data_IF_819625620979
#
_entry.id   IF_819625620979
#
_cell.length_a   1.000
_cell.length_b   1.000
_cell.length_c   1.000
_cell.angle_alpha   90.00
_cell.angle_beta   90.00
_cell.angle_gamma   90.00
#
_symmetry.space_group_name_H-M   'P 1'
#
loop_
_entity.id
_entity.type
_entity.pdbx_description
1 polymer ?
#
# COMPACT_ATOMS: atom_id res chain seq x y z
N UNK A 1 27.23 42.54 -44.12
CA UNK A 1 27.68 40.81 -44.78
C UNK A 1 27.73 40.62 -45.94
N UNK A 2 28.55 39.74 -46.49
CA UNK A 2 28.43 39.21 -47.61
C UNK A 2 27.48 38.00 -48.41
N UNK A 3 27.05 38.33 -49.34
CA UNK A 3 26.09 36.92 -50.22
C UNK A 3 26.40 35.49 -49.50
N UNK A 4 27.88 35.44 -50.19
CA UNK A 4 28.39 34.33 -49.72
C UNK A 4 28.15 33.54 -47.96
N UNK A 5 28.42 34.61 -47.14
CA UNK A 5 27.81 34.12 -45.57
C UNK A 5 26.25 34.14 -45.40
N UNK A 6 25.32 35.11 -46.28
CA UNK A 6 24.00 34.95 -46.50
C UNK A 6 23.57 33.00 -46.59
N UNK A 7 24.26 33.00 -47.64
CA UNK A 7 23.99 31.78 -48.54
C UNK A 7 23.95 30.67 -47.72
N UNK A 8 25.18 30.38 -47.20
CA UNK A 8 25.12 29.88 -46.32
C UNK A 8 25.00 29.60 -44.71
N UNK A 9 24.83 30.56 -44.42
CA UNK A 9 24.14 31.09 -42.88
C UNK A 9 22.90 30.36 -42.68
N UNK A 10 21.75 30.62 -43.52
CA UNK A 10 20.34 30.21 -43.33
C UNK A 10 20.44 28.58 -43.17
N UNK A 11 20.75 28.41 -44.09
CA UNK A 11 20.90 26.88 -43.67
C UNK A 11 21.11 25.91 -42.70
N UNK A 12 22.78 26.83 -42.08
CA UNK A 12 23.09 26.38 -40.68
C UNK A 12 22.04 27.21 -39.53
N UNK A 13 21.36 28.17 -39.78
CA UNK A 13 20.69 28.69 -38.56
C UNK A 13 19.51 27.73 -38.83
N UNK A 14 18.60 27.38 -39.65
CA UNK A 14 17.75 26.32 -39.74
C UNK A 14 18.05 24.91 -39.97
N UNK A 15 19.07 24.64 -39.60
CA UNK A 15 19.66 22.89 -39.57
C UNK A 15 19.94 23.44 -37.24
N UNK A 16 20.56 24.13 -37.11
CA UNK A 16 20.70 24.37 -35.41
C UNK A 16 19.72 24.69 -35.16
N UNK A 17 18.37 25.47 -35.11
CA UNK A 17 17.18 25.52 -34.53
C UNK A 17 16.26 23.90 -35.03
N UNK A 18 16.29 23.19 -36.00
CA UNK A 18 15.73 22.06 -36.01
C UNK A 18 16.40 20.96 -35.15
N UNK A 19 17.66 21.23 -34.70
CA UNK A 19 18.51 19.95 -34.19
C UNK A 19 18.68 20.64 -33.01
N UNK A 20 17.79 21.90 -32.16
CA UNK A 20 17.64 22.32 -30.87
C UNK A 20 16.35 21.77 -30.36
N UNK A 21 15.18 21.74 -31.33
CA UNK A 21 13.88 20.90 -31.47
C UNK A 21 14.27 19.84 -31.01
N UNK A 22 14.93 19.12 -31.62
CA UNK A 22 15.33 17.87 -31.78
C UNK A 22 15.70 17.15 -30.34
N UNK A 23 16.59 18.06 -30.08
CA UNK A 23 17.37 17.61 -28.46
C UNK A 23 16.48 17.99 -27.82
N UNK A 24 15.66 19.36 -27.40
CA UNK A 24 14.57 19.27 -26.81
C UNK A 24 13.70 18.43 -26.94
N UNK A 25 13.23 17.83 -28.12
CA UNK A 25 12.19 16.46 -27.65
C UNK A 25 12.49 15.59 -26.98
N UNK A 26 13.84 14.76 -27.45
CA UNK A 26 14.65 13.68 -27.20
C UNK A 26 14.92 13.61 -25.37
N UNK A 27 15.18 15.07 -24.89
CA UNK A 27 15.42 15.37 -23.56
C UNK A 27 14.36 16.13 -22.38
N UNK A 28 13.25 15.96 -23.10
CA UNK A 28 12.32 16.72 -22.45
C UNK A 28 12.22 15.58 -21.53
N UNK A 29 12.33 15.81 -20.32
CA UNK A 29 11.55 14.64 -19.14
C UNK A 29 12.23 13.97 -18.71
N UNK A 30 13.68 14.05 -19.31
CA UNK A 30 14.47 13.01 -18.65
C UNK A 30 15.02 13.41 -17.40
N UNK A 31 15.66 12.30 -16.39
CA UNK A 31 16.00 12.43 -15.45
C UNK A 31 15.41 12.87 -14.11
N UNK A 32 13.92 12.92 -13.97
CA UNK A 32 13.17 13.72 -13.24
C UNK A 32 12.10 12.73 -12.26
N UNK A 33 11.82 11.48 -12.87
CA UNK A 33 11.97 9.97 -12.08
C UNK A 33 12.32 9.27 -11.91
N UNK A 34 12.98 9.06 -10.83
CA UNK A 34 14.07 8.24 -10.37
C UNK A 34 13.67 7.64 -9.12
N UNK A 35 14.13 6.79 -8.73
CA UNK A 35 14.47 6.53 -7.16
C UNK A 35 14.99 7.62 -6.36
N UNK A 36 14.40 7.65 -5.45
CA UNK A 36 15.08 8.88 -4.17
C UNK A 36 14.16 8.36 -2.93
N UNK A 37 15.48 6.60 -2.12
CA UNK A 37 15.39 6.34 -1.08
C UNK A 37 14.86 7.57 0.09
N UNK A 38 15.46 8.89 0.53
CA UNK A 38 15.54 9.65 0.96
C UNK A 38 14.24 10.34 1.42
N UNK A 39 13.46 10.46 -0.18
CA UNK A 39 12.35 11.09 0.09
C UNK A 39 11.06 9.78 0.31
N UNK A 40 10.95 8.84 0.61
CA UNK A 40 10.76 7.24 0.70
C UNK A 40 10.02 7.53 -1.04
N UNK A 41 10.91 7.02 -2.10
CA UNK A 41 10.46 7.23 -3.35
C UNK A 41 11.33 5.91 -3.57
N UNK A 42 10.58 4.92 -3.59
CA UNK A 42 10.94 3.46 -4.74
C UNK A 42 10.10 2.97 -5.36
N UNK A 43 10.55 2.96 -6.87
CA UNK A 43 9.37 2.72 -8.19
C UNK A 43 9.30 1.56 -8.54
N UNK A 44 8.20 0.62 -8.29
CA UNK A 44 8.33 -1.29 -8.67
C UNK A 44 8.52 -0.71 -10.29
N UNK A 45 9.26 -2.03 -10.68
CA UNK A 45 9.21 -1.87 -12.38
C UNK A 45 7.92 -2.37 -12.81
N UNK A 46 6.90 -3.13 -12.45
CA UNK A 46 5.55 -3.65 -12.67
C UNK A 46 4.88 -2.78 -11.78
N UNK A 47 3.91 -2.09 -12.82
CA UNK A 47 2.86 -0.93 -12.23
C UNK A 47 1.66 -1.31 -12.09
N UNK A 48 1.21 -2.06 -12.64
CA UNK A 48 -0.10 -2.48 -12.30
C UNK A 48 0.17 -4.58 -12.47
N UNK A 49 -0.81 -5.26 -11.60
CA UNK A 49 -0.88 -6.42 -10.85
C UNK A 49 -2.56 -6.67 -10.97
N UNK A 50 -3.00 -8.11 -11.56
CA UNK A 50 -4.21 -8.67 -11.59
C UNK A 50 -4.28 -9.37 -10.38
N UNK A 51 -5.64 -8.68 -9.38
CA UNK A 51 -6.01 -9.83 -8.23
C UNK A 51 -7.25 -10.26 -8.98
N UNK A 52 -7.81 -11.75 -8.42
CA UNK A 52 -8.70 -12.83 -9.06
C UNK A 52 -9.40 -12.64 -7.70
N UNK A 53 -10.69 -12.43 -7.98
CA UNK A 53 -11.78 -12.08 -6.55
C UNK A 53 -13.17 -13.06 -7.01
N UNK A 54 -13.01 -14.14 -6.30
CA UNK A 54 -14.55 -14.90 -6.12
C UNK A 54 -14.84 -14.05 -4.46
N UNK A 55 -16.68 -14.49 -4.60
CA UNK A 55 -17.02 -14.08 -3.47
C UNK A 55 -18.25 -14.81 -3.33
N UNK A 56 -18.93 -15.63 -2.29
CA UNK A 56 -19.42 -16.97 -1.55
C UNK A 56 -20.33 -16.44 -0.68
N UNK A 57 -21.76 -16.33 -0.10
CA UNK A 57 -22.23 -16.55 1.06
C UNK A 57 -23.38 -17.94 1.36
N UNK A 58 -23.19 -18.20 2.58
CA UNK A 58 -24.53 -18.83 2.59
C UNK A 58 -25.25 -18.44 4.14
N UNK A 59 -26.30 -18.94 5.03
CA UNK A 59 -26.90 -18.70 5.59
C UNK A 59 -26.14 -17.69 6.91
N UNK A 60 -24.90 -18.32 6.80
CA UNK A 60 -24.41 -17.65 8.06
C UNK A 60 -23.25 -16.88 8.00
N UNK A 61 -22.41 -17.17 6.78
CA UNK A 61 -20.64 -16.71 6.47
C UNK A 61 -20.62 -16.23 5.10
N UNK A 62 -19.78 -15.28 5.41
CA UNK A 62 -18.97 -14.56 4.33
C UNK A 62 -18.15 -15.07 3.61
N UNK A 63 -17.72 -15.14 2.38
CA UNK A 63 -16.38 -15.95 1.83
C UNK A 63 -15.89 -15.08 0.91
N UNK A 64 -14.54 -14.88 0.98
CA UNK A 64 -13.94 -14.26 -0.37
C UNK A 64 -12.44 -15.14 -0.41
N UNK A 65 -12.41 -15.15 -2.10
CA UNK A 65 -11.61 -16.01 -2.14
C UNK A 65 -10.77 -15.25 -3.00
N UNK A 66 -9.42 -15.17 -2.60
CA UNK A 66 -8.20 -14.12 -3.75
C UNK A 66 -6.81 -15.09 -4.26
N UNK A 67 -6.71 -14.47 -5.63
CA UNK A 67 -5.44 -15.23 -6.24
C UNK A 67 -4.67 -13.45 -7.03
N UNK A 68 -3.62 -13.41 -6.68
CA UNK A 68 -2.46 -13.07 -7.12
C UNK A 68 -1.22 -13.62 -7.37
N UNK A 69 -0.59 -12.90 -8.58
CA UNK A 69 1.08 -13.08 -8.72
C UNK A 69 2.19 -13.20 -7.58
N UNK A 70 2.98 -13.82 -7.49
CA UNK A 70 4.26 -12.92 -6.91
C UNK A 70 5.29 -13.83 -7.23
N UNK A 71 6.21 -13.78 -7.49
CA UNK A 71 7.45 -14.33 -8.01
C UNK A 71 7.99 -15.22 -6.81
N UNK A 72 7.98 -15.22 -5.89
CA UNK A 72 8.49 -15.97 -4.55
C UNK A 72 7.18 -15.58 -3.35
N UNK A 73 6.93 -16.90 -2.57
CA UNK A 73 6.05 -16.20 -1.23
C UNK A 73 6.97 -15.13 -0.43
N UNK A 74 6.42 -14.14 0.23
CA UNK A 74 6.50 -13.80 1.41
C UNK A 74 6.23 -14.33 2.66
N UNK A 75 6.63 -15.60 3.18
CA UNK A 75 6.30 -16.07 4.21
C UNK A 75 6.81 -15.23 5.52
N UNK A 76 7.59 -14.58 5.53
CA UNK A 76 8.00 -13.81 6.57
C UNK A 76 7.93 -12.46 7.00
N UNK A 77 8.47 -12.13 8.17
CA UNK A 77 8.06 -10.72 8.61
C UNK A 77 9.56 -10.96 9.38
N UNK A 78 10.00 -9.64 9.56
CA UNK A 78 11.08 -8.88 10.59
C UNK A 78 11.43 -10.49 11.67
N UNK A 79 12.79 -10.56 11.52
CA UNK A 79 13.53 -11.79 12.61
C UNK A 79 14.89 -10.91 13.48
N UNK A 80 15.67 -11.54 14.07
CA UNK A 80 16.17 -11.49 14.78
C UNK A 80 17.29 -12.60 14.33
N UNK A 81 18.53 -12.19 14.07
CA UNK A 81 19.48 -13.03 13.69
C UNK A 81 20.47 -13.01 14.95
N UNK A 82 21.58 -13.88 15.30
CA UNK A 82 22.11 -13.85 16.47
C UNK A 82 23.98 -13.58 15.50
N UNK A 83 24.43 -12.24 15.76
CA UNK A 83 25.92 -12.30 15.28
C UNK A 83 26.21 -11.88 16.47
N UNK A 84 27.96 -12.27 16.47
CA UNK A 84 28.64 -11.81 17.31
C UNK A 84 28.25 -11.42 19.24
N UNK A 85 28.15 -12.47 19.66
CA UNK A 85 27.27 -12.44 21.31
C UNK A 85 26.42 -11.51 21.05
N UNK A 86 25.12 -11.28 19.99
CA UNK A 86 24.21 -10.16 20.13
C UNK A 86 22.72 -10.46 19.18
N UNK A 87 21.78 -10.10 19.14
CA UNK A 87 20.24 -10.26 18.57
C UNK A 87 20.64 -9.14 17.63
N UNK A 88 20.47 -9.00 16.33
CA UNK A 88 20.24 -8.10 15.31
C UNK A 88 18.97 -8.04 14.71
N UNK A 89 18.07 -7.16 15.26
CA UNK A 89 16.88 -7.03 14.01
C UNK A 89 17.66 -7.17 12.30
N UNK A 90 16.42 -7.94 11.39
CA UNK A 90 16.64 -8.07 10.43
C UNK A 90 14.97 -7.42 9.90
N UNK A 91 15.59 -7.58 8.26
CA UNK A 91 13.24 -7.43 7.76
C UNK A 91 12.67 -6.06 8.26
N UNK A 92 13.44 -4.92 8.72
CA UNK A 92 12.83 -3.51 8.96
C UNK A 92 12.81 -2.82 7.56
N UNK A 93 11.47 -2.64 7.48
CA UNK A 93 10.58 -2.01 6.59
C UNK A 93 11.72 -0.84 6.16
N UNK A 94 11.50 -0.93 4.58
CA UNK A 94 12.21 0.16 4.03
C UNK A 94 11.93 0.95 2.42
N UNK A 95 12.45 1.63 2.13
CA UNK A 95 12.10 2.15 0.54
C UNK A 95 11.92 1.11 -0.52
N UNK A 96 10.68 0.96 -1.22
CA UNK A 96 10.37 -0.32 -1.73
C UNK A 96 10.65 -1.82 -1.72
N UNK A 97 11.19 -2.36 -1.97
CA UNK A 97 11.65 -4.07 -1.43
C UNK A 97 12.64 -4.08 -0.21
N UNK A 98 12.40 -4.44 0.64
CA UNK A 98 13.38 -5.08 1.55
C UNK A 98 13.97 -6.36 0.94
N UNK A 99 15.82 -5.57 1.37
CA UNK A 99 16.93 -6.39 0.79
C UNK A 99 16.59 -8.27 0.92
N UNK A 100 16.70 -8.10 2.21
CA UNK A 100 16.67 -9.82 2.79
C UNK A 100 15.22 -10.83 2.57
N UNK A 101 14.50 -10.13 1.96
CA UNK A 101 13.06 -10.63 1.45
C UNK A 101 12.28 -10.94 2.75
N UNK A 102 12.73 -10.20 3.69
CA UNK A 102 11.81 -10.21 4.99
C UNK A 102 10.39 -9.56 5.13
N UNK A 103 9.91 -9.24 4.42
CA UNK A 103 8.32 -8.81 4.44
C UNK A 103 7.33 -9.45 3.99
N UNK A 104 6.66 -9.81 4.79
CA UNK A 104 5.26 -10.66 4.21
C UNK A 104 4.63 -10.15 2.98
N UNK A 105 4.26 -10.99 2.60
CA UNK A 105 3.13 -10.20 1.08
C UNK A 105 1.73 -10.43 2.01
N UNK A 106 1.09 -10.03 1.60
CA UNK A 106 -0.67 -9.33 2.26
C UNK A 106 -1.30 -9.30 1.25
N UNK A 107 -2.90 -9.61 1.07
CA UNK A 107 -4.14 -9.06 0.40
C UNK A 107 -5.14 -8.43 1.91
N UNK A 108 -5.22 -7.54 1.95
CA UNK A 108 -6.13 -6.40 2.58
C UNK A 108 -7.58 -6.02 1.26
N UNK A 109 -8.65 -5.79 2.19
CA UNK A 109 -10.13 -5.36 1.63
C UNK A 109 -10.56 -4.41 2.44
N UNK A 110 -10.91 -3.29 2.36
CA UNK A 110 -11.98 -2.12 2.87
C UNK A 110 -13.12 -2.32 2.14
N UNK A 111 -13.99 -2.14 3.21
CA UNK A 111 -15.45 -3.01 2.73
C UNK A 111 -16.30 -1.55 3.86
N UNK A 112 -17.31 -1.40 2.76
CA UNK A 112 -18.39 -0.52 3.50
C UNK A 112 -19.86 -0.62 2.89
N UNK A 113 -20.73 -0.29 3.80
CA UNK A 113 -21.98 -0.50 3.41
C UNK A 113 -23.15 1.13 3.21
N UNK A 114 -21.87 1.79 2.50
CA UNK A 114 -22.57 2.92 2.43
C UNK A 114 -22.72 4.06 3.64
N UNK A 115 -22.63 3.33 4.63
CA UNK A 115 -22.25 4.66 6.12
C UNK A 115 -21.11 5.35 5.62
N UNK A 116 -20.17 5.08 4.64
CA UNK A 116 -19.08 6.08 4.45
C UNK A 116 -19.26 6.90 3.27
N UNK A 117 -19.67 7.89 3.34
CA UNK A 117 -19.59 9.11 1.88
C UNK A 117 -18.29 9.17 1.30
N UNK A 118 -18.69 8.93 -0.03
CA UNK A 118 -17.51 9.29 -1.19
C UNK A 118 -16.75 7.72 -1.40
N UNK A 119 -16.91 6.64 -0.19
CA UNK A 119 -15.73 5.31 -0.29
C UNK A 119 -16.23 4.66 -1.81
N UNK A 120 -17.01 4.50 -2.10
CA UNK A 120 -18.19 4.06 -3.30
C UNK A 120 -17.20 4.76 -4.56
N UNK A 121 -16.81 5.90 -4.76
CA UNK A 121 -15.98 7.04 -5.63
C UNK A 121 -15.00 6.99 -5.48
N UNK A 122 -14.34 6.85 -4.55
CA UNK A 122 -12.83 7.23 -5.16
C UNK A 122 -12.18 5.45 -3.78
N UNK A 123 -12.46 5.03 -3.28
CA UNK A 123 -11.93 3.94 -2.45
C UNK A 123 -10.93 4.07 -1.34
N UNK A 124 -9.74 3.47 -1.71
CA UNK A 124 -8.82 3.64 -0.56
C UNK A 124 -7.66 5.42 -0.13
N UNK A 125 -8.45 6.08 -1.40
CA UNK A 125 -7.66 7.06 -1.79
C UNK A 125 -8.13 7.96 -0.52
N UNK A 126 -9.49 7.73 0.20
CA UNK A 126 -10.47 8.45 1.23
C UNK A 126 -9.88 8.42 2.23
N UNK A 127 -8.77 7.33 2.43
CA UNK A 127 -8.49 7.10 3.78
C UNK A 127 -7.22 7.62 4.03
N UNK A 128 -6.42 8.42 2.96
CA UNK A 128 -5.14 8.35 3.18
C UNK A 128 -4.98 10.57 3.32
N UNK A 129 -5.00 10.77 4.46
CA UNK A 129 -4.96 11.75 4.71
C UNK A 129 -3.25 12.59 5.03
N UNK A 130 -3.36 13.50 5.47
CA UNK A 130 -2.49 14.51 5.74
C UNK A 130 -1.30 13.95 6.45
N UNK A 131 -0.12 13.88 6.27
CA UNK A 131 1.52 13.46 6.90
C UNK A 131 0.81 12.17 7.64
N UNK A 132 0.47 11.40 6.49
CA UNK A 132 0.32 9.72 6.45
C UNK A 132 1.87 9.03 6.79
N UNK A 133 2.30 8.12 7.57
CA UNK A 133 3.74 7.52 7.30
C UNK A 133 3.96 7.31 6.05
N UNK A 134 5.09 7.01 5.43
CA UNK A 134 6.15 6.48 4.59
C UNK A 134 5.46 7.59 3.33
N UNK A 135 4.86 8.17 3.40
CA UNK A 135 5.22 9.46 2.30
C UNK A 135 6.56 10.82 2.76
N UNK A 136 7.18 11.70 1.76
CA UNK A 136 8.01 12.20 1.55
C UNK A 136 7.83 13.34 2.62
N UNK A 137 6.43 13.64 2.65
CA UNK A 137 5.80 14.71 3.71
C UNK A 137 5.14 14.02 4.92
N UNK A 138 5.62 13.43 5.60
CA UNK A 138 4.92 12.34 6.61
C UNK A 138 5.37 13.33 7.84
N UNK A 139 4.37 13.29 9.10
CA UNK A 139 4.46 13.87 10.46
C UNK A 139 5.81 13.01 11.43
N UNK A 140 6.30 13.55 12.31
CA UNK A 140 7.40 12.98 12.44
C UNK A 140 7.00 12.16 14.06
N UNK A 141 8.11 11.14 14.20
CA UNK A 141 7.38 10.15 15.38
C UNK A 141 6.74 10.89 16.56
N UNK A 142 8.01 11.69 16.65
CA UNK A 142 8.04 12.11 17.99
C UNK A 142 6.59 13.20 18.08
N UNK A 143 6.30 14.13 17.07
CA UNK A 143 5.07 14.55 17.18
C UNK A 143 3.83 13.89 17.07
N UNK A 144 4.48 12.63 16.73
CA UNK A 144 2.85 11.75 16.74
C UNK A 144 2.54 11.07 18.17
N UNK A 145 3.56 10.87 18.81
CA UNK A 145 3.86 10.13 20.00
C UNK A 145 3.38 11.56 21.12
N UNK A 146 3.49 12.15 21.01
CA UNK A 146 3.23 13.18 21.87
C UNK A 146 1.93 14.06 21.63
N UNK A 147 1.09 13.95 19.82
CA UNK A 147 -0.36 13.75 20.09
C UNK A 147 -1.18 13.27 21.59
N UNK A 148 -2.64 14.64 21.53
CA UNK A 148 -3.13 13.60 23.06
C UNK A 148 -4.29 12.40 22.78
N UNK A 149 -4.87 12.35 21.52
CA UNK A 149 -5.38 11.38 20.86
C UNK A 149 -4.48 10.42 20.27
N UNK A 150 -3.76 10.60 18.95
CA UNK A 150 -3.38 9.61 18.31
C UNK A 150 -2.10 9.07 19.27
N UNK A 151 -1.21 9.53 19.68
CA UNK A 151 -0.06 9.34 20.59
C UNK A 151 -0.15 8.62 22.08
N UNK A 152 -1.00 9.50 23.02
CA UNK A 152 -0.85 9.18 24.42
C UNK A 152 -2.22 8.38 24.64
N UNK A 153 -3.17 8.70 23.69
CA UNK A 153 -4.52 7.61 23.83
C UNK A 153 -4.49 6.09 23.61
N UNK A 154 -4.19 6.57 21.97
CA UNK A 154 -4.39 5.41 21.09
C UNK A 154 -2.77 4.75 20.96
N UNK A 155 -1.78 4.89 21.59
CA UNK A 155 -0.66 4.82 22.06
C UNK A 155 0.17 4.46 20.11
N UNK A 156 -0.53 5.60 19.40
CA UNK A 156 0.40 5.45 17.97
C UNK A 156 1.66 5.96 18.02
N UNK A 157 2.20 5.82 17.14
CA UNK A 157 3.83 6.73 17.04
C UNK A 157 4.19 7.25 15.70
N UNK A 158 3.16 6.77 14.46
CA UNK A 158 2.70 7.29 12.92
C UNK A 158 1.60 7.53 12.95
N UNK A 159 1.52 8.54 12.05
CA UNK A 159 0.20 8.63 11.45
C UNK A 159 -0.22 7.59 10.20
N UNK A 160 -1.41 7.21 10.46
CA UNK A 160 -1.92 6.12 9.87
C UNK A 160 -3.19 6.53 8.78
N UNK A 161 -3.79 5.43 8.21
CA UNK A 161 -5.08 5.88 7.35
C UNK A 161 -5.77 6.10 8.42
N UNK A 162 -6.42 7.03 7.91
CA UNK A 162 -7.95 7.75 8.21
C UNK A 162 -9.39 8.20 7.77
N UNK A 163 -9.91 8.59 8.03
CA UNK A 163 -11.91 8.81 7.18
C UNK A 163 -11.40 10.22 7.40
N UNK A 164 -11.48 11.37 6.41
CA UNK A 164 -11.77 12.76 6.43
C UNK A 164 -12.52 13.59 7.57
N UNK A 165 -13.56 13.24 8.17
CA UNK A 165 -14.68 13.67 8.68
C UNK A 165 -13.92 13.53 10.35
N UNK A 166 -12.84 12.55 10.36
CA UNK A 166 -12.42 11.91 11.46
C UNK A 166 -11.85 13.48 12.14
N UNK A 167 -11.24 14.48 11.09
CA UNK A 167 -10.48 15.67 11.26
C UNK A 167 -11.33 16.68 11.25
N UNK A 168 -10.77 17.97 11.26
CA UNK A 168 -11.38 19.50 11.93
C UNK A 168 -10.78 19.40 10.64
N UNK A 169 -9.78 19.43 10.13
CA UNK A 169 -9.34 20.30 9.10
C UNK A 169 -8.11 18.69 7.74
N UNK A 170 -8.85 18.60 7.44
CA UNK A 170 -8.31 17.66 6.03
C UNK A 170 -7.17 17.81 5.83
N UNK A 171 -6.35 18.91 5.94
CA UNK A 171 -5.06 19.11 5.75
C UNK A 171 -3.92 19.25 6.41
N UNK A 172 -4.87 18.67 8.44
CA UNK A 172 -4.13 19.15 9.56
C UNK A 172 -4.38 17.43 10.04
N UNK A 173 -3.07 16.59 10.11
CA UNK A 173 -3.71 15.42 10.65
C UNK A 173 -3.47 15.15 11.86
N UNK A 174 -3.19 16.28 12.79
CA UNK A 174 -3.36 16.77 14.14
C UNK A 174 -4.83 16.60 14.75
N UNK A 175 -5.37 17.36 13.64
CA UNK A 175 -6.69 17.92 13.41
C UNK A 175 -7.64 16.89 14.21
N UNK A 176 -7.58 15.84 14.92
CA UNK A 176 -8.84 14.94 15.75
C UNK A 176 -9.97 15.15 15.91
N UNK A 177 -10.81 15.09 15.30
CA UNK A 177 -12.22 15.57 15.74
C UNK A 177 -12.38 15.17 17.72
N UNK A 178 -12.68 15.91 18.43
CA UNK A 178 -13.29 15.49 20.08
C UNK A 178 -14.22 13.94 19.22
N UNK A 179 -13.86 13.62 20.88
CA UNK A 179 -13.93 12.03 21.53
C UNK A 179 -15.66 11.59 21.08
N UNK A 180 -16.11 12.83 21.59
CA UNK A 180 -17.91 12.58 21.68
C UNK A 180 -18.03 12.44 20.08
N UNK A 181 -17.55 13.46 19.27
CA UNK A 181 -17.77 13.05 18.10
C UNK A 181 -17.64 11.61 17.18
N UNK A 182 -16.47 11.64 17.66
CA UNK A 182 -15.68 10.24 16.98
C UNK A 182 -16.45 8.82 17.38
N UNK A 183 -17.01 9.04 18.50
CA UNK A 183 -18.18 7.97 19.28
C UNK A 183 -19.50 7.86 18.34
N UNK A 184 -19.89 8.99 18.49
CA UNK A 184 -21.33 9.50 17.59
C UNK A 184 -20.71 8.89 16.02
N UNK A 185 -20.20 9.54 15.46
CA UNK A 185 -19.49 9.00 13.89
C UNK A 185 -19.35 7.44 13.83
N UNK A 186 -18.79 6.68 14.96
CA UNK A 186 -18.93 5.60 14.56
C UNK A 186 -19.79 4.76 15.23
N UNK A 187 -20.96 5.13 16.30
CA UNK A 187 -22.11 4.63 16.07
C UNK A 187 -22.80 4.56 15.02
N UNK A 188 -22.97 5.74 14.21
CA UNK A 188 -23.72 5.89 13.08
C UNK A 188 -22.86 5.48 11.66
N UNK A 189 -21.90 4.22 11.93
CA UNK A 189 -21.16 3.66 11.10
C UNK A 189 -20.06 4.11 10.35
N UNK A 190 -19.88 5.45 10.77
CA UNK A 190 -18.67 6.14 9.81
C UNK A 190 -17.43 5.36 10.15
N UNK A 191 -17.16 4.02 9.52
CA UNK A 191 -15.43 4.00 9.52
C UNK A 191 -15.81 2.33 7.84
N UNK A 192 -14.52 2.16 7.57
CA UNK A 192 -14.07 1.12 6.81
C UNK A 192 -13.94 -0.38 7.64
N UNK A 193 -14.41 -1.02 7.35
CA UNK A 193 -14.11 -3.03 8.08
C UNK A 193 -13.14 -2.89 7.22
N UNK A 194 -11.56 -3.50 7.72
CA UNK A 194 -10.67 -3.82 6.82
C UNK A 194 -9.92 -5.61 7.47
N UNK A 195 -10.28 -5.73 6.64
CA UNK A 195 -9.79 -7.19 6.24
C UNK A 195 -8.58 -7.45 5.89
N UNK A 196 -7.00 -8.31 6.82
CA UNK A 196 -6.29 -8.03 6.27
C UNK A 196 -5.43 -9.31 6.63
N UNK A 197 -5.07 -10.27 5.75
CA UNK A 197 -4.46 -11.29 5.50
C UNK A 197 -2.93 -11.11 5.36
N UNK A 198 -2.15 -12.06 6.46
CA UNK A 198 -0.60 -11.48 6.52
C UNK A 198 0.12 -12.75 6.37
N UNK A 199 0.97 -13.18 5.89
CA UNK A 199 1.23 -14.26 5.21
C UNK A 199 2.20 -14.98 6.75
N UNK A 200 2.67 -14.13 6.90
CA UNK A 200 3.38 -14.98 9.01
C UNK A 200 2.79 -14.37 9.41
N UNK A 201 2.19 -13.29 10.06
CA UNK A 201 1.56 -12.97 11.41
C UNK A 201 0.31 -13.53 11.31
N UNK A 202 -0.63 -14.15 10.00
CA UNK A 202 -1.88 -14.77 10.34
C UNK A 202 -2.50 -16.17 10.22
N UNK A 203 -1.49 -16.30 8.70
CA UNK A 203 -1.62 -17.21 7.57
C UNK A 203 -1.66 -18.79 8.40
N UNK A 204 -0.22 -18.76 9.25
CA UNK A 204 0.09 -20.33 9.82
C UNK A 204 -1.12 -20.64 10.78
N UNK A 205 -1.57 -19.98 11.73
CA UNK A 205 -2.82 -20.24 12.59
C UNK A 205 -4.17 -20.07 11.46
N UNK A 206 -4.14 -19.97 10.30
CA UNK A 206 -5.74 -20.25 9.55
C UNK A 206 -6.40 -18.75 9.97
N UNK A 207 -5.89 -17.88 10.56
CA UNK A 207 -6.35 -16.58 10.78
C UNK A 207 -6.39 -15.47 9.57
N UNK A 208 -6.77 -14.26 10.03
CA UNK A 208 -7.06 -12.95 9.36
C UNK A 208 -6.71 -11.88 10.46
N UNK A 209 -6.07 -11.17 10.34
CA UNK A 209 -6.34 -9.57 11.32
C UNK A 209 -7.77 -9.23 10.73
N UNK A 210 -8.54 -8.90 11.66
CA UNK A 210 -10.29 -7.49 11.81
C UNK A 210 -9.91 -6.40 12.14
N UNK A 211 -10.00 -5.38 11.19
CA UNK A 211 -9.34 -4.08 11.44
C UNK A 211 -10.78 -3.21 11.20
N UNK A 212 -10.30 -2.33 11.65
CA UNK A 212 -10.67 -0.81 11.23
C UNK A 212 -10.39 0.69 10.95
N UNK A 213 -11.02 1.21 9.62
CA UNK A 213 -9.96 2.32 9.22
C UNK A 213 -11.21 3.47 9.97
N UNK A 214 -11.30 4.41 10.97
CA UNK A 214 -11.80 5.08 11.12
C UNK A 214 -10.98 6.77 11.79
N UNK A 215 -10.98 7.06 13.39
CA UNK A 215 -9.91 8.46 13.41
C UNK A 215 -8.26 7.86 13.16
N UNK A 216 -8.03 6.34 12.81
CA UNK A 216 -6.47 5.87 12.07
C UNK A 216 -7.04 4.22 11.56
N UNK A 217 -6.33 3.85 11.30
CA UNK A 217 -6.22 2.55 11.13
C UNK A 217 -5.96 1.66 12.41
N UNK A 218 -7.14 0.94 12.99
CA UNK A 218 -6.98 0.44 14.91
C UNK A 218 -7.16 -1.25 14.27
N UNK A 219 -6.33 -1.91 15.23
CA UNK A 219 -7.15 -3.05 15.33
C UNK A 219 -8.57 -3.23 16.10
N UNK A 220 -9.22 -4.24 15.67
CA UNK A 220 -10.81 -3.99 16.34
C UNK A 220 -10.61 -4.92 17.71
N UNK A 221 -11.74 -4.27 18.74
CA UNK A 221 -11.96 -4.92 19.71
C UNK A 221 -11.13 -6.15 20.30
N UNK A 222 -10.62 -6.35 21.24
CA UNK A 222 -10.14 -7.73 21.29
C UNK A 222 -8.52 -8.17 21.04
N UNK A 223 -7.87 -9.21 20.82
CA UNK A 223 -6.55 -9.53 20.64
C UNK A 223 -6.15 -10.12 19.22
N UNK A 224 -4.95 -9.04 19.17
CA UNK A 224 -4.29 -9.80 17.35
C UNK A 224 -3.61 -10.98 17.44
N UNK A 225 -3.73 -11.67 16.70
CA UNK A 225 -3.07 -12.70 15.97
C UNK A 225 -1.84 -12.94 16.30
N UNK A 226 -1.01 -11.51 16.00
CA UNK A 226 0.67 -11.79 16.63
C UNK A 226 1.01 -10.61 17.77
N UNK A 227 2.03 -11.49 17.97
CA UNK A 227 2.59 -10.69 19.59
C UNK A 227 4.19 -10.48 18.96
N UNK A 228 4.90 -9.68 20.34
CA UNK A 228 6.80 -9.51 19.88
C UNK A 228 7.25 -10.37 20.82
N UNK A 229 7.85 -11.22 19.83
CA UNK A 229 8.88 -12.02 20.86
C UNK A 229 10.27 -11.28 20.89
N UNK A 230 10.05 -9.79 21.44
CA UNK A 230 11.26 -9.31 21.99
C UNK A 230 11.09 -8.58 23.25
N UNK A 231 12.17 -8.76 24.11
CA UNK A 231 12.19 -8.49 25.72
C UNK A 231 13.23 -7.66 25.83
N UNK A 232 12.73 -6.13 25.54
CA UNK A 232 13.73 -4.27 25.41
C UNK A 232 14.73 -4.30 26.56
N UNK A 233 14.44 -4.92 27.33
CA UNK A 233 15.43 -4.94 28.77
C UNK A 233 16.30 -5.49 28.65
N UNK A 234 16.00 -6.72 28.47
CA UNK A 234 17.23 -8.21 28.13
C UNK A 234 18.05 -7.83 26.85
N UNK A 235 17.51 -7.27 26.29
CA UNK A 235 18.04 -6.85 24.65
C UNK A 235 18.36 -8.41 24.10
N UNK A 236 17.07 -9.70 24.36
CA UNK A 236 17.05 -10.58 23.76
C UNK A 236 15.77 -11.32 23.47
N UNK A 237 15.53 -12.17 22.85
CA UNK A 237 14.28 -13.17 22.32
C UNK A 237 13.38 -13.44 23.22
N UNK A 238 12.17 -13.30 23.36
CA UNK A 238 11.29 -14.39 24.67
C UNK A 238 10.98 -15.49 24.44
N UNK A 239 10.79 -16.27 23.19
CA UNK A 239 10.64 -17.48 22.78
C UNK A 239 11.76 -18.00 22.20
N UNK A 240 12.10 -18.91 21.88
CA UNK A 240 12.30 -19.97 20.52
C UNK A 240 11.71 -21.00 20.08
N UNK A 241 12.65 -22.05 18.98
CA UNK A 241 11.91 -22.81 18.50
C UNK A 241 12.09 -24.29 19.72
N UNK A 242 10.69 -24.90 19.76
CA UNK A 242 11.10 -26.12 20.68
C UNK A 242 12.24 -27.13 19.27
N UNK A 243 12.99 -27.20 19.99
CA UNK A 243 13.46 -28.45 19.28
C UNK A 243 13.57 -29.96 19.62
N UNK A 244 12.52 -30.22 20.38
CA UNK A 244 12.46 -31.38 20.69
C UNK A 244 11.04 -32.08 19.67
N UNK A 245 10.87 -30.85 18.99
CA UNK A 245 9.32 -30.66 18.10
C UNK A 245 9.69 -30.40 16.75
N UNK A 246 10.36 -29.50 16.52
CA UNK A 246 11.51 -29.53 15.15
C UNK A 246 12.37 -29.52 14.66
N UNK A 247 12.81 -30.52 15.53
CA UNK A 247 14.34 -30.64 15.58
C UNK A 247 15.81 -29.62 15.51
N UNK A 248 15.18 -28.25 15.55
CA UNK A 248 16.32 -27.32 15.95
C UNK A 248 15.82 -26.22 16.50
N UNK A 249 16.52 -25.40 17.59
CA UNK A 249 16.46 -24.12 18.28
C UNK A 249 16.24 -22.60 17.41
N UNK A 250 16.92 -23.10 16.19
CA UNK A 250 16.39 -21.63 15.69
C UNK A 250 16.30 -21.73 13.85
N UNK A 251 16.08 -21.26 13.09
CA UNK A 251 16.55 -21.01 11.48
C UNK A 251 17.64 -20.95 11.30
N UNK A 252 18.23 -21.30 10.01
CA UNK A 252 19.71 -20.45 9.41
C UNK A 252 19.17 -19.17 8.62
N UNK A 253 20.27 -18.22 8.97
CA UNK A 253 19.83 -17.18 7.95
C UNK A 253 20.17 -17.18 6.89
N UNK A 254 21.50 -18.23 6.17
CA UNK A 254 21.37 -18.20 4.96
C UNK A 254 19.83 -19.07 4.14
N UNK A 255 19.56 -19.32 4.75
CA UNK A 255 18.37 -20.59 4.05
C UNK A 255 17.04 -19.58 4.49
N UNK A 256 16.91 -18.68 5.33
CA UNK A 256 15.82 -17.64 5.54
C UNK A 256 15.72 -16.71 3.87
N UNK A 257 17.50 -16.18 3.89
CA UNK A 257 17.71 -15.10 2.99
C UNK A 257 17.39 -15.75 1.62
N UNK A 258 17.69 -16.96 1.14
CA UNK A 258 17.85 -17.62 0.01
C UNK A 258 16.45 -18.35 -0.06
N UNK A 259 15.70 -18.16 0.58
CA UNK A 259 14.05 -18.71 0.59
C UNK A 259 13.72 -19.94 0.33
N UNK A 260 14.54 -20.98 1.11
CA UNK A 260 14.69 -22.14 1.06
C UNK A 260 13.51 -22.94 2.29
N UNK A 261 13.04 -21.58 3.10
CA UNK A 261 12.34 -22.53 3.96
C UNK A 261 11.11 -22.78 3.42
N UNK A 262 10.67 -23.92 3.68
CA UNK A 262 9.42 -24.21 2.87
C UNK A 262 8.10 -23.18 3.84
N UNK A 263 6.89 -23.14 3.16
CA UNK A 263 5.74 -22.89 3.54
C UNK A 263 5.24 -23.82 4.78
N UNK A 264 5.51 -25.50 4.31
CA UNK A 264 4.72 -26.16 5.10
C UNK A 264 5.73 -27.06 6.23
N UNK A 265 7.09 -26.01 6.73
CA UNK A 265 7.81 -26.29 7.80
C UNK A 265 6.90 -25.04 8.95
N UNK A 266 7.55 -25.09 10.33
CA UNK A 266 7.39 -24.77 11.30
C UNK A 266 8.75 -23.10 10.95
N UNK A 267 8.20 -22.27 10.46
CA UNK A 267 8.89 -21.21 9.86
C UNK A 267 9.00 -20.63 11.21
N UNK A 268 7.67 -20.17 12.08
CA UNK A 268 6.62 -19.23 12.56
C UNK A 268 6.69 -19.59 14.57
N UNK A 269 6.71 -18.95 15.42
CA UNK A 269 6.40 -19.35 16.98
C UNK A 269 5.41 -18.95 17.38
N UNK A 270 4.74 -20.23 17.81
CA UNK A 270 3.29 -19.83 18.34
C UNK A 270 3.59 -20.52 19.57
N UNK A 271 3.11 -19.22 20.30
CA UNK A 271 2.50 -19.17 22.40
C UNK A 271 1.78 -20.71 22.26
N UNK A 272 2.40 -21.17 23.51
CA UNK A 272 1.56 -22.43 23.66
C UNK A 272 2.50 -23.62 23.27
N UNK A 273 3.42 -23.60 21.66
CA UNK A 273 4.16 -24.56 21.21
C UNK A 273 5.65 -24.34 20.72
N UNK A 274 5.91 -22.89 21.38
CA UNK A 274 7.56 -22.06 21.47
C UNK A 274 7.53 -22.32 23.23
N UNK A 275 9.08 -22.59 23.29
CA UNK A 275 9.60 -22.81 25.03
C UNK A 275 10.23 -21.75 24.97
N UNK A 276 10.10 -20.75 26.51
CA UNK A 276 11.05 -19.66 26.82
C UNK A 276 12.34 -19.90 26.43
N UNK A 277 12.75 -18.68 25.58
CA UNK A 277 14.35 -18.64 25.43
C UNK A 277 15.20 -18.73 26.50
N UNK A 278 16.06 -19.76 26.25
CA UNK A 278 17.04 -20.07 26.93
C UNK A 278 18.64 -19.56 26.18
N UNK A 279 19.05 -18.34 26.96
CA UNK A 279 20.39 -17.43 26.90
C UNK A 279 21.70 -18.60 26.57
N UNK A 280 21.77 -19.86 27.18
CA UNK A 280 23.03 -20.83 27.35
C UNK A 280 22.40 -21.88 26.51
N UNK A 281 21.59 -21.68 25.89
CA UNK A 281 21.29 -22.82 24.34
C UNK A 281 22.48 -22.91 23.27
N UNK A 282 23.47 -22.34 23.77
CA UNK A 282 24.83 -22.29 22.35
C UNK A 282 24.30 -21.97 21.39
N UNK A 283 24.02 -20.74 21.18
CA UNK A 283 23.80 -19.74 20.18
C UNK A 283 25.00 -19.53 19.30
N UNK A 284 24.85 -19.53 18.11
CA UNK A 284 26.31 -19.47 17.19
C UNK A 284 25.89 -18.00 16.13
N UNK A 285 26.78 -17.74 15.21
CA UNK A 285 26.79 -16.84 14.04
C UNK A 285 25.68 -17.38 12.89
N UNK A 286 24.39 -16.70 12.84
CA UNK A 286 23.46 -16.81 12.01
C UNK A 286 22.20 -17.49 12.43
N UNK A 287 21.96 -17.93 13.87
CA UNK A 287 20.63 -18.67 14.29
C UNK A 287 19.53 -17.31 14.86
N UNK A 288 18.58 -17.48 13.33
CA UNK A 288 17.67 -16.94 13.46
C UNK A 288 16.30 -17.14 13.91
N UNK A 289 15.70 -16.01 14.65
CA UNK A 289 14.13 -16.27 15.49
C UNK A 289 13.19 -15.26 14.51
N UNK A 290 11.83 -15.55 14.67
CA UNK A 290 11.15 -15.03 14.29
C UNK A 290 10.99 -14.13 15.13
N UNK A 291 10.51 -12.49 14.83
CA UNK A 291 10.82 -11.27 15.72
C UNK A 291 9.03 -11.19 16.16
N UNK A 292 8.28 -12.09 15.47
CA UNK A 292 6.94 -11.94 16.15
C UNK A 292 6.39 -13.59 16.60
N UNK A 293 5.78 -13.50 17.51
CA UNK A 293 4.91 -14.50 17.90
C UNK A 293 3.60 -14.42 17.28
N UNK A 294 2.96 -15.96 17.17
CA UNK A 294 1.71 -15.69 16.70
C UNK A 294 1.03 -16.80 17.89
N UNK A 295 -0.44 -16.02 18.20
CA UNK A 295 -1.29 -16.38 19.63
C UNK A 295 -2.88 -16.62 18.79
N UNK A 296 -3.59 -17.31 19.56
CA UNK A 296 -5.17 -16.84 19.41
C UNK A 296 -5.09 -15.51 19.85
N UNK A 297 -6.33 -15.42 18.61
CA UNK A 297 -6.83 -13.83 18.44
C UNK A 297 -8.22 -14.43 19.11
N UNK A 298 -8.84 -13.37 19.62
CA UNK A 298 -9.89 -13.02 20.92
C UNK A 298 -10.44 -11.74 20.40
N UNK A 299 -11.84 -11.85 20.32
CA UNK A 299 -12.63 -10.61 20.15
C UNK A 299 -13.18 -10.04 18.88
N UNK A 300 -13.58 -9.61 18.48
CA UNK A 300 -14.23 -8.94 17.03
C UNK A 300 -12.50 -9.05 16.38
N UNK A 301 -11.45 -8.57 17.06
CA UNK A 301 -10.24 -9.20 15.94
C UNK A 301 -10.29 -10.56 16.08
N UNK A 302 -10.95 -11.18 16.04
CA UNK A 302 -10.67 -12.91 15.60
C UNK A 302 -11.66 -13.02 14.98
N UNK A 303 -12.64 -12.76 14.19
CA UNK A 303 -13.85 -12.83 13.47
C UNK A 303 -13.53 -13.51 12.26
N UNK A 304 -12.49 -13.02 11.68
CA UNK A 304 -11.91 -13.36 10.08
C UNK A 304 -10.74 -14.61 10.37
N UNK A 305 -10.80 -16.07 9.59
CA UNK A 305 -10.81 -17.02 9.63
C UNK A 305 -9.87 -16.97 7.87
N UNK A 306 -8.79 -18.53 7.78
CA UNK A 306 -8.78 -18.91 7.06
C UNK A 306 -9.12 -20.02 6.51
N UNK A 307 -10.13 -19.62 5.08
CA UNK A 307 -10.67 -21.62 5.14
C UNK A 307 -9.73 -22.02 4.24
N UNK A 308 -9.88 -23.62 5.11
CA UNK A 308 -8.34 -23.94 4.67
C UNK A 308 -7.11 -23.51 4.83
N UNK A 309 -6.26 -23.82 3.75
CA UNK A 309 -4.91 -22.64 3.94
C UNK A 309 -5.13 -21.85 2.87
N UNK A 310 -3.58 -20.52 3.30
CA UNK A 310 -3.69 -19.72 1.95
C UNK A 310 -2.27 -20.21 1.78
N UNK A 311 -2.13 -20.31 0.16
CA UNK A 311 -0.89 -21.51 -0.36
C UNK A 311 -0.37 -20.33 -1.44
N UNK A 312 1.07 -20.23 -1.36
CA UNK A 312 1.60 -19.88 -2.63
C UNK A 312 1.93 -21.53 -3.42
N UNK A 313 1.63 -21.58 -4.22
CA UNK A 313 1.96 -22.43 -5.74
C UNK A 313 2.21 -22.05 -6.96
N UNK A 314 3.13 -22.46 -7.82
CA UNK A 314 3.37 -21.59 -9.71
C UNK A 314 3.43 -20.66 -9.52
N UNK A 315 3.21 -19.50 -8.70
CA UNK A 315 3.59 -18.25 -8.81
C UNK A 315 2.46 -17.36 -8.46
N UNK A 316 1.35 -18.04 -7.70
CA UNK A 316 0.46 -17.17 -7.11
C UNK A 316 0.30 -17.39 -5.79
N UNK A 317 -0.21 -16.75 -4.90
CA UNK A 317 -1.31 -16.76 -4.25
C UNK A 317 -2.37 -17.55 -4.47
N UNK A 318 -3.10 -18.48 -2.86
CA UNK A 318 -4.82 -18.52 -3.07
C UNK A 318 -4.83 -18.40 -1.76
N UNK A 319 -5.50 -17.81 -1.68
CA UNK A 319 -6.34 -17.90 -0.17
C UNK A 319 -7.89 -16.93 0.06
N UNK A 320 -8.42 -18.19 0.52
CA UNK A 320 -9.57 -17.90 1.30
C UNK A 320 -9.71 -17.34 2.17
N UNK A 321 -10.76 -16.19 2.78
CA UNK A 321 -10.75 -15.55 3.76
C UNK A 321 -12.55 -16.15 4.22
N UNK A 322 -12.69 -16.61 5.04
CA UNK A 322 -13.98 -16.12 6.12
C UNK A 322 -14.70 -15.97 7.10
N UNK A 323 -15.67 -14.56 7.41
CA UNK A 323 -16.37 -14.01 8.28
C UNK A 323 -17.91 -14.72 8.27
N UNK A 324 -18.71 -14.49 9.72
CA UNK A 324 -19.90 -14.82 10.02
C UNK A 324 -20.53 -13.04 9.04
N UNK A 325 -21.44 -13.40 8.91
CA UNK A 325 -22.69 -12.28 8.18
C UNK A 325 -22.45 -11.15 8.99
N UNK A 326 -23.31 -11.69 10.41
CA UNK A 326 -23.25 -10.66 11.54
C UNK A 326 -22.37 -11.43 12.36
N UNK A 327 -21.17 -10.95 12.60
CA UNK A 327 -20.19 -11.10 13.83
C UNK A 327 -20.36 -10.24 15.65
N UNK A 328 -21.75 -9.77 15.16
CA UNK A 328 -21.99 -8.97 16.84
C UNK A 328 -21.40 -8.13 17.57
N UNK A 329 -20.49 -7.42 16.53
CA UNK A 329 -19.41 -6.38 16.93
C UNK A 329 -19.77 -5.40 15.55
N UNK A 330 -21.10 -4.87 15.56
CA UNK A 330 -21.72 -3.56 14.55
C UNK A 330 -21.20 -2.16 14.58
N UNK A 331 -20.22 -1.98 15.72
CA UNK A 331 -19.45 -1.02 15.91
C UNK A 331 -17.61 -1.14 15.06
N UNK A 332 -17.38 -2.55 15.26
CA UNK A 332 -16.01 -2.78 14.25
C UNK A 332 -16.11 -3.58 13.24
N UNK A 333 -17.15 -4.33 12.77
CA UNK A 333 -17.32 -4.94 11.40
C UNK A 333 -19.09 -4.06 10.48
N UNK A 334 -18.89 -4.06 9.79
CA UNK A 334 -19.94 -3.95 8.76
C UNK A 334 -20.43 -5.28 8.26
N UNK A 335 -21.94 -5.08 9.05
CA UNK A 335 -23.19 -6.63 9.24
C UNK A 335 -23.69 -7.23 7.49
N UNK A 336 -22.84 -7.77 7.19
CA UNK A 336 -23.20 -8.39 6.13
C UNK A 336 -24.70 -8.88 6.34
N UNK A 337 -25.72 -8.67 4.79
CA UNK A 337 -27.12 -9.42 5.08
C UNK A 337 -27.20 -9.85 3.33
N UNK A 338 -28.03 -10.89 3.21
CA UNK A 338 -28.87 -11.78 2.04
C UNK A 338 -28.77 -10.43 0.89
N UNK A 339 -29.16 -10.44 0.15
CA UNK A 339 -29.37 -9.12 -1.27
C UNK A 339 -28.83 -7.90 -0.71
N UNK A 340 -27.89 -7.85 -0.33
CA UNK A 340 -26.96 -6.48 0.12
C UNK A 340 -25.93 -5.78 -0.83
N UNK A 341 -25.90 -4.65 -0.61
CA UNK A 341 -25.09 -4.21 -1.80
C UNK A 341 -23.93 -3.22 -0.85
N UNK A 342 -22.37 -4.00 -1.15
CA UNK A 342 -21.34 -3.01 -0.93
C UNK A 342 -20.54 -2.37 -1.51
N UNK A 343 -19.51 -1.15 -1.31
CA UNK A 343 -18.49 -0.88 -1.84
C UNK A 343 -17.06 -1.91 -1.09
N UNK A 344 -16.11 -2.05 -2.31
CA UNK A 344 -14.61 -3.06 -1.63
C UNK A 344 -13.90 -1.89 -2.15
N UNK A 345 -12.82 -1.80 -2.04
CA UNK A 345 -11.28 -1.38 -2.31
C UNK A 345 -10.00 -2.21 -1.87
N UNK A 346 -9.28 -3.03 -2.42
CA UNK A 346 -8.29 -3.95 -2.49
C UNK A 346 -6.99 -3.17 -2.45
N UNK A 347 -6.10 -4.07 -1.55
CA UNK A 347 -4.83 -3.79 -1.57
C UNK A 347 -3.93 -5.33 -1.30
N UNK A 348 -2.87 -4.82 -2.16
CA UNK A 348 -1.49 -7.09 -2.28
C UNK A 348 -0.35 -6.12 -1.89
N UNK A 349 0.40 -6.53 -0.62
CA UNK A 349 1.94 -5.99 -0.81
C UNK A 349 2.43 -7.84 -1.38
N UNK A 350 3.57 -7.43 -2.00
CA UNK A 350 4.29 -8.56 -2.92
C UNK A 350 5.73 -8.27 -3.13
N UNK A 351 6.45 -9.19 -3.38
CA UNK A 351 7.95 -8.71 -3.54
C UNK A 351 8.71 -8.29 -2.07
N UNK A 352 8.35 -8.73 -1.12
CA UNK A 352 9.04 -7.97 0.14
C UNK A 352 8.98 -6.43 0.39
N UNK A 353 7.96 -6.23 -0.21
CA UNK A 353 7.63 -4.52 0.43
C UNK A 353 6.72 -4.38 1.22
N UNK A 354 6.56 -2.99 2.54
CA UNK A 354 5.75 -3.03 3.33
C UNK A 354 5.46 -1.37 3.29
N UNK A 355 4.49 -1.17 4.02
CA UNK A 355 4.29 0.20 4.15
C UNK A 355 3.44 0.63 2.81
N UNK A 356 3.78 2.10 2.68
CA UNK A 356 3.29 2.59 0.99
C UNK A 356 3.58 2.06 -0.08
N UNK A 357 4.31 0.82 -0.57
CA UNK A 357 5.00 0.70 -1.36
C UNK A 357 3.84 -1.49 -1.58
N UNK A 358 2.77 -0.84 -2.42
CA UNK A 358 1.46 -2.18 -2.27
C UNK A 358 0.67 -1.52 -3.66
N UNK A 359 -0.01 -2.27 -4.13
CA UNK A 359 -0.33 -2.10 -5.26
C UNK A 359 -2.30 -2.04 -4.66
N UNK A 360 -2.75 -1.32 -5.07
CA UNK A 360 -4.36 -1.11 -4.99
C UNK A 360 -5.71 -1.09 -6.05
N UNK A 361 -6.80 -1.19 -5.83
CA UNK A 361 -7.90 -1.05 -6.84
C UNK A 361 -8.80 0.35 -6.62
N UNK A 362 -9.16 0.59 -7.56
CA UNK A 362 -9.76 1.78 -7.58
C UNK A 362 -11.37 1.29 -6.69
N UNK A 363 -12.70 1.63 -6.52
CA UNK A 363 -13.33 0.84 -6.10
C UNK A 363 -14.26 0.00 -6.39
N UNK A 364 -14.80 -1.04 -6.04
CA UNK A 364 -15.43 -1.86 -6.93
C UNK A 364 -17.09 -2.19 -6.16
N UNK A 365 -17.75 -2.45 -6.64
CA UNK A 365 -19.33 -2.80 -6.00
C UNK A 365 -19.40 -4.48 -5.85
N UNK A 366 -20.11 -4.55 -4.74
CA UNK A 366 -20.25 -6.42 -3.93
C UNK A 366 -21.52 -6.09 -3.71
N UNK A 367 -22.27 -7.17 -4.74
CA UNK A 367 -23.29 -7.32 -4.58
C UNK A 367 -23.59 -8.84 -3.75
N UNK A 368 -24.34 -9.27 -2.88
CA UNK A 368 -24.76 -10.39 -1.99
C UNK A 368 -25.82 -11.35 -2.64
N UNK A 369 -25.68 -11.92 -3.96
CA UNK A 369 -26.65 -12.70 -4.42
C UNK A 369 -27.66 -11.63 -5.34
N UNK A 370 -27.19 -11.02 -5.80
CA UNK A 370 -27.30 -9.72 -6.98
C UNK A 370 -26.12 -9.22 -7.49
N UNK A 371 -26.25 -8.43 -8.53
CA UNK A 371 -25.71 -7.66 -9.54
C UNK A 371 -24.56 -6.92 -9.18
N UNK A 372 -23.40 -6.88 -9.19
CA UNK A 372 -22.16 -6.20 -8.73
C UNK A 372 -20.85 -6.34 -9.47
N UNK A 373 -20.20 -5.44 -9.55
CA UNK A 373 -18.99 -5.93 -9.97
C UNK A 373 -18.44 -6.87 -9.51
N UNK A 374 -18.08 -7.25 -8.69
CA UNK A 374 -18.36 -8.57 -7.81
C UNK A 374 -19.48 -9.40 -7.50
N UNK A 375 -20.07 -10.30 -7.83
CA UNK A 375 -21.14 -10.95 -7.38
C UNK A 375 -20.65 -12.13 -6.38
N UNK A 376 -21.17 -12.12 -5.26
CA UNK A 376 -21.15 -13.48 -3.75
C UNK A 376 -22.11 -14.16 -4.22
N UNK A 377 -22.16 -15.15 -4.68
CA UNK A 377 -22.72 -16.48 -4.66
C UNK A 377 -23.50 -17.32 -4.06
N UNK A 378 -24.77 -16.85 -3.60
CA UNK A 378 -25.58 -17.75 -2.50
C UNK A 378 -25.33 -19.32 -3.01
N UNK A 379 -24.76 -20.15 -1.50
CA UNK A 379 -24.96 -21.55 -2.24
C UNK A 379 -25.23 -22.47 -0.09
N UNK A 380 -25.86 -23.67 -0.54
CA UNK A 380 -25.94 -24.27 0.64
C UNK A 380 -24.71 -25.63 1.10
N UNK A 381 -24.35 -25.18 1.85
CA UNK A 381 -23.58 -26.04 3.11
C UNK A 381 -22.62 -25.34 3.33
N UNK A 382 -21.37 -25.89 4.16
CA UNK A 382 -20.42 -24.96 5.06
C UNK A 382 -19.44 -24.55 4.01
N UNK A 383 -18.65 -24.86 3.35
CA UNK A 383 -18.11 -24.14 2.34
C UNK A 383 -18.33 -23.83 0.48
N UNK A 384 -17.61 -22.96 0.44
CA UNK A 384 -18.25 -22.65 -1.04
C UNK A 384 -17.18 -23.93 -1.85
N UNK A 385 -18.32 -24.19 -3.02
CA UNK A 385 -17.21 -24.87 -4.03
C UNK A 385 -17.03 -23.71 -5.27
N UNK A 386 -15.58 -23.58 -5.55
CA UNK A 386 -15.60 -21.84 -6.32
C UNK A 386 -14.90 -23.14 -7.51
N UNK A 387 -16.00 -21.97 -8.67
CA UNK A 387 -15.99 -22.61 -10.17
C UNK A 387 -14.64 -22.00 -10.79
N UNK A 388 -14.78 -21.61 -12.30
CA UNK A 388 -13.29 -21.22 -12.53
C UNK A 388 -13.69 -19.85 -13.30
N UNK A 389 -15.00 -19.40 -13.02
CA UNK A 389 -15.00 -17.45 -13.18
C UNK A 389 -14.91 -16.67 -11.97
N UNK A 390 -14.01 -16.34 -12.35
CA UNK A 390 -13.26 -14.91 -11.49
C UNK A 390 -13.89 -13.51 -11.88
N UNK A 391 -13.95 -12.53 -10.90
CA UNK A 391 -13.99 -11.34 -10.88
C UNK A 391 -12.74 -10.77 -11.35
N UNK A 392 -11.92 -10.12 -12.02
CA UNK A 392 -10.78 -9.45 -12.25
C UNK A 392 -11.07 -8.00 -11.99
N UNK A 393 -9.87 -7.62 -10.72
CA UNK A 393 -9.64 -6.56 -10.25
C UNK A 393 -8.26 -6.33 -10.59
N UNK A 394 -8.64 -4.82 -11.72
CA UNK A 394 -6.34 -4.49 -11.87
C UNK A 394 -6.38 -3.60 -10.67
N UNK A 395 -5.14 -3.76 -9.98
CA UNK A 395 -4.49 -3.20 -9.39
C UNK A 395 -3.55 -2.44 -10.03
N UNK A 396 -2.93 -1.39 -9.26
CA UNK A 396 -1.91 -0.57 -9.56
C UNK A 396 -1.07 0.30 -8.60
N UNK A 397 0.05 0.51 -8.59
CA UNK A 397 1.05 1.56 -7.46
C UNK A 397 0.32 2.67 -8.21
N UNK A 398 -0.24 3.14 -6.36
CA UNK A 398 -0.75 4.70 -6.44
C UNK A 398 0.35 5.77 -6.43
N UNK A 399 1.61 5.87 -6.03
CA UNK A 399 2.12 6.69 -5.91
C UNK A 399 1.80 7.47 -4.63
N UNK A 400 2.62 8.52 -4.36
CA UNK A 400 2.32 9.68 -3.05
C UNK A 400 1.17 10.29 -3.54
N UNK A 401 -0.14 10.35 -3.03
CA UNK A 401 -1.58 10.94 -3.38
C UNK A 401 -2.27 10.96 -2.27
N UNK A 402 -2.85 11.84 -1.36
CA UNK A 402 -2.93 12.04 -0.32
C UNK A 402 -4.49 12.78 -0.63
N UNK A 403 -5.69 12.70 0.15
CA UNK A 403 -6.84 12.95 -0.06
C UNK A 403 -7.12 15.12 0.15
N UNK A 404 -5.93 15.29 1.08
CA UNK A 404 -6.25 16.98 0.80
C UNK A 404 -5.47 17.29 -0.79
N UNK A 405 -4.17 16.52 -0.52
CA UNK A 405 -3.95 17.08 -2.19
C UNK A 405 -5.32 17.12 -3.41
N UNK A 406 -5.83 15.52 -3.70
CA UNK A 406 -6.78 15.40 -4.35
C UNK A 406 -7.91 16.80 -4.42
N UNK A 407 -8.25 17.05 -3.35
CA UNK A 407 -9.14 18.10 -2.75
C UNK A 407 -8.89 19.92 -2.81
N UNK A 408 -7.45 20.00 -3.52
CA UNK A 408 -6.84 21.01 -3.01
C UNK A 408 -6.52 21.70 -4.70
N UNK A 409 -6.64 22.89 -4.69
CA UNK A 409 -6.11 23.89 -6.04
C UNK A 409 -5.03 23.15 -6.83
N UNK A 410 -4.18 22.26 -6.93
CA UNK A 410 -3.14 21.47 -7.28
C UNK A 410 -3.44 20.20 -7.75
N UNK A 411 -4.38 19.94 -7.84
CA UNK A 411 -5.22 18.75 -8.97
C UNK A 411 -6.38 19.31 -9.39
N UNK A 412 -6.33 19.16 -10.89
CA UNK A 412 -7.10 19.61 -11.59
C UNK A 412 -8.83 19.16 -11.79
N UNK A 413 -9.00 18.26 -11.15
CA UNK A 413 -9.94 17.25 -10.85
C UNK A 413 -10.58 17.51 -9.43
N UNK A 414 -10.56 18.75 -8.93
CA UNK A 414 -10.85 18.71 -6.92
C UNK A 414 -12.31 19.44 -7.23
N UNK A 415 -12.65 20.37 -8.58
CA UNK A 415 -13.96 20.58 -8.73
C UNK A 415 -14.94 19.44 -8.89
N UNK A 416 -14.72 18.42 -9.78
CA UNK A 416 -15.35 17.46 -10.20
C UNK A 416 -15.67 16.28 -8.72
N UNK A 417 -14.41 16.16 -7.51
CA UNK A 417 -14.34 15.94 -6.48
C UNK A 417 -15.63 16.22 -5.72
N UNK A 418 -15.41 17.84 -5.63
CA UNK A 418 -16.30 18.36 -4.41
C UNK A 418 -18.27 18.44 -5.06
N UNK A 419 -18.25 17.73 -6.51
CA UNK A 419 -19.34 17.39 -6.91
C UNK A 419 -19.63 16.00 -6.95
N UNK A 420 -19.17 15.09 -6.47
CA UNK A 420 -18.90 13.89 -6.09
C UNK A 420 -19.03 12.88 -7.43
N UNK A 421 -18.37 13.58 -8.28
CA UNK A 421 -17.95 12.39 -9.32
C UNK A 421 -16.94 11.39 -9.61
N UNK A 422 -17.08 10.06 -9.33
CA UNK A 422 -16.57 9.08 -9.60
C UNK A 422 -15.16 9.54 -9.94
N UNK A 423 -13.89 8.40 -9.22
CA UNK A 423 -12.59 8.64 -9.84
C UNK A 423 -12.14 8.34 -11.64
N UNK A 424 -13.33 7.25 -11.65
CA UNK A 424 -13.40 6.48 -12.59
C UNK A 424 -14.43 7.48 -14.10
N UNK A 425 -14.67 8.33 -13.60
CA UNK A 425 -14.97 9.69 -14.80
C UNK A 425 -14.16 10.16 -15.44
N UNK A 426 -13.24 10.43 -15.04
CA UNK A 426 -12.00 10.96 -15.55
C UNK A 426 -10.71 10.13 -15.25
N UNK A 427 -10.69 9.22 -14.87
CA UNK A 427 -9.13 8.38 -14.36
C UNK A 427 -9.53 6.80 -15.17
N UNK A 428 -8.79 6.23 -15.58
CA UNK A 428 -8.73 5.33 -15.53
C UNK A 428 -7.11 4.25 -15.24
N UNK A 429 -7.06 2.93 -14.64
CA UNK A 429 -6.29 2.71 -14.06
C UNK A 429 -4.82 2.86 -14.88
N UNK A 430 -4.70 3.24 -16.32
CA UNK A 430 -3.87 2.74 -16.83
C UNK A 430 -3.30 4.50 -16.70
N UNK A 431 -3.82 5.33 -16.37
CA UNK A 431 -3.56 6.40 -15.91
C UNK A 431 -3.16 6.75 -14.51
N UNK A 432 -3.79 6.13 -13.66
CA UNK A 432 -3.20 6.63 -12.20
C UNK A 432 -1.65 5.88 -11.90
N UNK A 433 -1.46 4.54 -12.40
CA UNK A 433 -0.75 4.00 -12.33
C UNK A 433 1.25 5.20 -12.76
N UNK A 434 0.85 5.43 -13.45
CA UNK A 434 1.55 7.21 -14.21
C UNK A 434 1.16 8.41 -13.07
N UNK A 435 0.14 9.06 -12.44
CA UNK A 435 -0.08 10.17 -12.39
C UNK A 435 0.50 10.10 -11.01
N UNK A 436 0.23 8.76 -9.95
CA UNK A 436 0.79 8.23 -8.90
C UNK A 436 2.21 8.51 -8.86
N UNK A 437 3.14 8.43 -9.88
CA UNK A 437 4.31 8.51 -9.57
C UNK A 437 4.70 10.02 -10.11
N UNK A 438 4.05 10.75 -10.98
CA UNK A 438 4.00 11.82 -11.13
C UNK A 438 4.41 13.10 -10.06
N UNK A 439 2.96 12.68 -9.47
CA UNK A 439 2.73 13.15 -8.27
C UNK A 439 4.33 13.43 -7.15
N UNK A 440 4.94 12.24 -6.81
CA UNK A 440 5.93 12.73 -6.22
C UNK A 440 7.24 13.02 -6.73
N UNK A 441 7.05 13.57 -8.06
CA UNK A 441 7.95 14.58 -8.53
C UNK A 441 7.41 15.82 -9.23
N UNK A 442 5.91 16.57 -9.27
CA UNK A 442 4.96 17.41 -9.27
C UNK A 442 6.16 18.59 -9.42
N UNK A 443 7.13 19.00 -8.32
CA UNK A 443 7.49 20.53 -8.35
C UNK A 443 9.27 20.31 -9.14
N UNK A 444 9.76 19.07 -9.18
CA UNK A 444 10.70 18.97 -10.34
C UNK A 444 10.41 18.74 -11.61
N UNK A 445 9.24 17.98 -12.28
CA UNK A 445 8.18 18.29 -13.56
C UNK A 445 8.08 19.73 -13.72
N UNK A 446 7.30 20.62 -12.98
CA UNK A 446 6.60 21.94 -13.44
C UNK A 446 8.23 22.77 -13.42
N UNK A 447 8.98 23.01 -12.50
CA UNK A 447 10.66 23.07 -13.08
C UNK A 447 11.19 22.94 -14.20
N UNK A 448 11.19 22.19 -14.48
CA UNK A 448 11.57 21.27 -15.66
C UNK A 448 10.82 21.79 -16.90
N UNK A 449 9.31 21.63 -16.86
CA UNK A 449 8.62 22.25 -18.09
C UNK A 449 9.02 23.96 -18.07
N UNK A 450 9.05 24.46 -16.80
CA UNK A 450 9.55 26.56 -16.68
C UNK A 450 10.69 26.05 -17.58
N UNK A 451 11.81 25.31 -17.36
CA UNK A 451 12.92 25.79 -17.93
C UNK A 451 12.79 25.00 -19.75
N UNK A 452 11.96 23.93 -20.26
CA UNK A 452 12.06 23.87 -21.57
C UNK A 452 11.14 25.07 -22.39
N UNK A 453 10.25 25.78 -21.79
CA UNK A 453 9.23 26.77 -22.09
C UNK A 453 10.24 28.16 -22.16
N UNK A 454 11.21 28.20 -21.38
CA UNK A 454 12.49 29.41 -21.51
C UNK A 454 13.18 28.93 -22.28
N UNK A 455 13.33 27.71 -22.32
CA UNK A 455 14.88 27.65 -23.71
C UNK A 455 13.92 27.38 -25.14
N UNK A 456 13.01 26.57 -24.59
CA UNK A 456 12.25 26.80 -25.88
C UNK A 456 11.74 28.57 -26.88
N UNK A 457 11.52 29.36 -26.10
CA UNK A 457 11.14 30.55 -26.03
C UNK A 457 12.37 31.41 -26.92
N UNK A 458 13.80 31.08 -25.54
CA UNK A 458 15.28 31.29 -26.19
C UNK A 458 15.83 30.96 -27.32
N UNK A 459 15.30 29.81 -28.08
CA UNK A 459 15.23 29.17 -29.28
C UNK A 459 15.31 30.03 -30.48
N UNK A 460 13.82 30.17 -30.28
CA UNK A 460 12.72 30.77 -31.02
C UNK A 460 13.16 32.64 -31.50
N UNK A 461 13.33 33.28 -30.57
CA UNK A 461 14.08 34.31 -30.54
C UNK A 461 15.04 34.68 -30.87
N UNK A 462 16.68 33.42 -30.70
CA UNK A 462 17.54 33.67 -31.01
C UNK A 462 17.37 32.92 -32.66
N UNK A 463 16.64 32.08 -33.32
CA UNK A 463 16.66 31.80 -34.99
C UNK A 463 16.04 33.38 -35.09
N UNK A 464 15.16 33.89 -34.49
CA UNK A 464 14.43 34.97 -35.20
C UNK A 464 15.69 36.13 -35.61
N UNK A 465 16.35 36.67 -34.92
CA UNK A 465 17.67 37.31 -34.57
C UNK A 465 18.70 37.44 -35.73
N UNK A 466 18.51 35.83 -35.37
CA UNK A 466 19.48 35.00 -36.71
C UNK A 466 19.05 35.25 -38.02
N UNK A 467 18.35 35.02 -38.37
CA UNK A 467 17.11 35.29 -39.48
C UNK A 467 17.27 36.92 -39.75
N UNK A 468 16.80 37.75 -39.26
CA UNK A 468 16.82 38.92 -39.22
C UNK A 468 18.30 39.39 -39.78
N UNK A 469 19.06 38.84 -38.79
CA UNK A 469 20.22 39.22 -39.15
C UNK A 469 20.41 39.13 -40.68
N UNK A 470 20.49 37.77 -40.70
CA UNK A 470 21.17 37.16 -42.28
C UNK A 470 20.62 37.99 -43.14
N UNK A 471 18.74 38.69 -43.38
CA UNK A 471 18.02 39.18 -44.21
C UNK A 471 18.40 40.50 -44.15
N UNK A 472 18.58 40.97 -43.10
CA UNK A 472 18.89 42.66 -43.23
C UNK A 472 19.70 43.03 -44.46
N UNK A 473 18.87 43.94 -45.70
CA UNK A 473 19.65 44.01 -46.82
C UNK A 473 20.40 46.01 -46.42
N UNK A 474 21.65 45.79 -46.52
CA UNK A 474 21.90 47.44 -46.24
C UNK A 474 21.60 48.12 -46.85
N UNK A 475 20.68 49.28 -46.57
CA UNK A 475 20.09 50.83 -47.19
C UNK A 475 21.20 51.31 -47.52
N UNK A 476 20.71 51.09 -48.95
CA UNK A 476 22.38 52.09 -50.10
C UNK A 476 22.54 50.78 -51.20
N UNK A 477 21.74 49.78 -51.69
CA UNK A 477 22.31 49.76 -53.04
C UNK A 477 20.25 48.98 -53.36
#
# INVERSE_FOLDING_TARGET
MSNQLRRKGIPVALALFAGGLLLSWFTHGTGVVHDDPKRNISIPKQLTVPLQVQAAYNDTNMFFRYRWPAEKPGIFHDVVKFEDGKWITKGKGVPGSEPDGLQEDRVAMMLDDGSVPEFARYGGYLAIGAGIDTFTKHASKEEVEAHPHLGKKLKGDVVTKSLPETRTDINNWASVQPEEILKAQREAGYFLDLWHWRAHRSNPINMSDDQVIAEGRLGDAGKSSAGSNWDSEKKQPKLMFNATVTGYKALKWDDVKQGKISQDSTYFLREGEAVPFDPAAGWVNGDTLPKRTLRTPEGSMADIAVQGKGRWADGYWDVTLSRKLNTGHPLDDKILKDQGAYAVAFAIHRNATGGRWHYVSLPASLGLGRSGDIVAQRFAGDAPQWKDKWSDVELFYPGQVDWPQLNSKKHAGAEFIRKGQPVTTHHSVAQLKHYGIEAEFADEIRRQWLWTLLAGIALIAAFGIALNQLLKRNPGV
#
